data_IF_144111761281
#
_entry.id   IF_144111761281
#
_cell.length_a   1.000
_cell.length_b   1.000
_cell.length_c   1.000
_cell.angle_alpha   90.00
_cell.angle_beta   90.00
_cell.angle_gamma   90.00
#
_symmetry.space_group_name_H-M   'P 1'
#
loop_
_entity.id
_entity.type
_entity.pdbx_description
1 polymer ?
#
# COMPACT_ATOMS: atom_id res chain seq x y z
N UNK A 1 23.95 -20.94 -45.41
CA UNK A 1 23.28 -20.75 -45.95
C UNK A 1 22.42 -20.58 -44.69
N UNK A 2 21.33 -19.56 -44.49
CA UNK A 2 21.32 -19.19 -43.04
C UNK A 2 20.07 -20.11 -42.52
N UNK A 3 19.68 -20.22 -41.82
CA UNK A 3 18.54 -21.43 -41.09
C UNK A 3 17.88 -20.00 -40.12
N UNK A 4 17.19 -19.66 -40.55
CA UNK A 4 15.47 -19.07 -40.02
C UNK A 4 14.96 -20.23 -38.86
N UNK A 5 14.86 -19.62 -37.36
CA UNK A 5 13.85 -20.35 -37.10
C UNK A 5 12.28 -19.80 -37.44
N UNK A 6 12.10 -21.12 -37.42
CA UNK A 6 10.75 -21.35 -37.83
C UNK A 6 9.49 -20.84 -36.59
N UNK A 7 8.47 -19.46 -37.26
CA UNK A 7 7.30 -18.92 -36.15
C UNK A 7 6.45 -20.05 -36.02
N UNK A 8 6.34 -20.97 -35.66
CA UNK A 8 5.45 -21.92 -35.12
C UNK A 8 4.50 -21.16 -34.00
N UNK A 9 3.58 -20.25 -35.20
CA UNK A 9 2.28 -19.72 -35.07
C UNK A 9 1.71 -21.15 -34.04
N UNK A 10 1.38 -21.11 -33.11
CA UNK A 10 0.64 -22.31 -32.64
C UNK A 10 -0.86 -22.38 -32.36
N UNK A 11 -0.95 -23.44 -33.48
CA UNK A 11 -2.71 -23.69 -33.30
C UNK A 11 -3.59 -24.07 -32.03
N UNK A 12 -3.91 -23.32 -31.63
CA UNK A 12 -4.81 -23.69 -30.56
C UNK A 12 -5.22 -24.62 -30.38
N UNK A 13 -4.96 -25.65 -29.83
CA UNK A 13 -5.90 -26.85 -29.27
C UNK A 13 -7.61 -26.74 -29.21
N UNK A 14 -8.18 -27.36 -29.46
CA UNK A 14 -9.65 -27.52 -29.29
C UNK A 14 -9.59 -27.59 -27.73
N UNK A 15 -10.90 -27.06 -27.51
CA UNK A 15 -11.22 -26.88 -25.60
C UNK A 15 -11.39 -28.68 -24.90
N UNK A 16 -11.22 -29.28 -25.81
CA UNK A 16 -11.95 -30.49 -25.03
C UNK A 16 -10.44 -31.20 -25.21
N UNK A 17 -9.01 -31.19 -25.89
CA UNK A 17 -7.46 -31.48 -25.92
C UNK A 17 -6.74 -30.65 -24.73
N UNK A 18 -7.24 -29.23 -24.38
CA UNK A 18 -6.74 -28.56 -23.76
C UNK A 18 -6.98 -28.83 -22.09
N UNK A 19 -8.39 -29.63 -21.75
CA UNK A 19 -8.82 -30.10 -20.94
C UNK A 19 -7.71 -31.66 -20.37
N UNK A 20 -8.14 -32.66 -21.60
CA UNK A 20 -7.35 -33.49 -21.47
C UNK A 20 -5.99 -33.13 -21.57
N UNK A 21 -5.19 -32.62 -21.94
CA UNK A 21 -3.63 -31.55 -21.20
C UNK A 21 -4.28 -31.30 -20.40
N UNK A 22 -4.83 -30.65 -19.57
CA UNK A 22 -4.61 -30.45 -18.02
C UNK A 22 -4.41 -31.22 -17.25
N UNK A 23 -5.58 -32.53 -17.27
CA UNK A 23 -5.75 -33.38 -16.74
C UNK A 23 -4.40 -34.20 -16.83
N UNK A 24 -3.80 -34.47 -17.95
CA UNK A 24 -2.70 -35.04 -18.25
C UNK A 24 -1.20 -34.32 -18.01
N UNK A 25 -1.71 -33.18 -17.19
CA UNK A 25 -0.33 -32.39 -16.46
C UNK A 25 -0.31 -32.66 -15.33
N UNK A 26 -1.30 -33.30 -14.54
CA UNK A 26 -1.76 -32.66 -13.24
C UNK A 26 -3.21 -32.28 -12.68
N UNK A 27 -3.82 -31.81 -13.19
CA UNK A 27 -5.20 -31.17 -12.68
C UNK A 27 -5.72 -32.47 -12.21
N UNK A 28 -6.29 -32.11 -10.85
CA UNK A 28 -7.30 -33.08 -10.53
C UNK A 28 -8.87 -33.10 -10.99
N UNK A 29 -9.13 -34.87 -10.24
CA UNK A 29 -10.53 -34.95 -11.43
C UNK A 29 -11.57 -34.50 -11.21
N UNK A 30 -11.73 -33.81 -9.93
CA UNK A 30 -12.35 -33.05 -9.58
C UNK A 30 -12.17 -31.87 -8.91
N UNK A 31 -13.34 -30.66 -8.30
CA UNK A 31 -12.79 -29.46 -7.31
C UNK A 31 -13.03 -30.10 -6.50
N UNK A 32 -13.64 -30.79 -6.11
CA UNK A 32 -13.36 -31.50 -4.39
C UNK A 32 -11.90 -30.88 -3.50
N UNK A 33 -11.15 -31.16 -3.95
CA UNK A 33 -9.67 -31.17 -3.49
C UNK A 33 -9.19 -29.77 -3.31
N UNK A 34 -9.71 -29.08 -4.53
CA UNK A 34 -9.77 -27.66 -4.45
C UNK A 34 -9.82 -26.34 -3.23
N UNK A 35 -9.60 -26.19 -2.32
CA UNK A 35 -9.96 -24.94 -1.57
C UNK A 35 -10.97 -23.82 -1.93
N UNK A 36 -12.23 -24.08 -1.39
CA UNK A 36 -13.29 -23.67 -1.23
C UNK A 36 -13.46 -21.62 -1.20
N UNK A 37 -12.20 -21.24 -0.25
CA UNK A 37 -12.09 -20.51 0.79
C UNK A 37 -11.87 -18.91 -0.45
N UNK A 38 -12.20 -18.01 -0.25
CA UNK A 38 -11.56 -17.19 -1.31
C UNK A 38 -10.22 -16.67 -1.00
N UNK A 39 -9.45 -17.02 -2.21
CA UNK A 39 -8.04 -16.66 -2.04
C UNK A 39 -8.11 -14.82 -1.61
N UNK A 40 -7.31 -14.00 -0.92
CA UNK A 40 -7.32 -12.49 -0.85
C UNK A 40 -6.02 -12.60 -1.28
N UNK A 41 -5.00 -11.27 -1.80
CA UNK A 41 -3.87 -10.98 -1.99
C UNK A 41 -3.26 -10.70 -0.43
N UNK A 42 -1.94 -10.77 -0.39
CA UNK A 42 -1.28 -10.90 0.59
C UNK A 42 -0.81 -9.19 1.12
N UNK A 43 -1.51 -8.50 2.21
CA UNK A 43 -1.50 -7.80 3.19
C UNK A 43 0.24 -7.51 3.06
N UNK A 44 0.53 -5.86 2.90
CA UNK A 44 2.10 -5.20 2.67
C UNK A 44 2.59 -5.25 4.59
N UNK A 45 3.71 -5.64 4.91
CA UNK A 45 3.66 -6.05 6.03
C UNK A 45 3.44 -4.75 6.87
N UNK A 46 3.54 -3.34 6.71
CA UNK A 46 3.21 -2.61 7.47
C UNK A 46 1.36 -2.23 7.85
N UNK A 47 0.44 -2.78 6.41
CA UNK A 47 -0.98 -2.83 6.38
C UNK A 47 -1.22 -3.79 7.08
N UNK A 48 -0.17 -4.85 7.86
CA UNK A 48 -0.54 -6.18 8.47
C UNK A 48 -0.72 -6.04 10.22
N UNK A 49 0.01 -5.40 10.37
CA UNK A 49 0.26 -4.42 12.00
C UNK A 49 -1.08 -3.67 12.04
N UNK A 50 -2.05 -3.03 11.34
CA UNK A 50 -2.93 -2.26 11.44
C UNK A 50 -4.12 -3.50 11.46
N UNK A 51 -4.23 -4.43 10.83
CA UNK A 51 -5.20 -5.30 10.80
C UNK A 51 -5.40 -6.38 12.15
N UNK A 52 -3.86 -6.53 12.26
CA UNK A 52 -4.07 -7.36 13.44
C UNK A 52 -4.64 -6.49 15.16
N UNK A 53 -4.24 -5.53 14.96
CA UNK A 53 -4.82 -4.53 15.75
C UNK A 53 -6.17 -4.39 15.95
N UNK A 54 -6.98 -3.80 14.90
CA UNK A 54 -8.55 -4.14 15.04
C UNK A 54 -8.41 -5.35 15.83
N UNK A 55 -8.12 -6.69 14.77
CA UNK A 55 -8.49 -7.82 15.21
C UNK A 55 -8.75 -8.33 17.04
N UNK A 56 -7.13 -7.66 17.02
CA UNK A 56 -7.29 -7.79 18.88
C UNK A 56 -8.64 -7.31 19.76
N UNK A 57 -8.68 -6.02 19.34
CA UNK A 57 -9.63 -5.38 19.44
C UNK A 57 -11.03 -6.01 19.53
N UNK A 58 -11.49 -7.09 18.65
CA UNK A 58 -12.45 -8.17 18.19
C UNK A 58 -12.21 -9.17 19.25
N UNK A 59 -11.18 -9.83 19.05
CA UNK A 59 -11.07 -10.55 20.37
C UNK A 59 -11.27 -10.16 21.77
N UNK A 60 -11.26 -9.32 22.26
CA UNK A 60 -11.48 -8.59 23.59
C UNK A 60 -12.77 -7.93 23.71
N UNK A 61 -13.83 -7.50 22.43
CA UNK A 61 -15.26 -7.57 22.64
C UNK A 61 -15.71 -8.94 22.87
N UNK A 62 -15.83 -10.19 21.92
CA UNK A 62 -16.13 -11.19 21.70
C UNK A 62 -15.46 -12.09 22.97
N UNK A 63 -14.70 -11.68 24.20
CA UNK A 63 -14.70 -11.83 25.43
C UNK A 63 -15.86 -11.32 26.10
N UNK A 64 -15.83 -10.52 25.83
CA UNK A 64 -17.31 -9.99 26.35
C UNK A 64 -18.62 -10.26 26.39
N UNK A 65 -19.01 -10.33 25.05
CA UNK A 65 -20.01 -10.66 24.30
C UNK A 65 -19.87 -12.01 23.73
N UNK A 66 -19.92 -12.80 24.48
CA UNK A 66 -19.80 -14.31 23.40
C UNK A 66 -21.15 -14.47 22.40
N UNK A 67 -20.80 -15.08 21.49
CA UNK A 67 -21.76 -15.57 20.08
C UNK A 67 -22.07 -14.20 19.18
N UNK A 68 -21.25 -12.93 19.61
CA UNK A 68 -21.61 -12.01 18.58
C UNK A 68 -20.51 -12.23 17.39
N UNK A 69 -21.76 -11.74 16.24
CA UNK A 69 -21.93 -12.51 14.69
C UNK A 69 -21.19 -10.74 14.27
N UNK A 70 -20.30 -10.37 13.52
CA UNK A 70 -19.98 -9.36 12.73
C UNK A 70 -20.67 -8.99 11.36
N UNK A 71 -21.87 -10.51 10.90
CA UNK A 71 -22.54 -10.81 10.12
C UNK A 71 -23.98 -9.91 10.20
N UNK A 72 -24.38 -9.82 11.65
CA UNK A 72 -25.47 -9.10 12.17
C UNK A 72 -25.31 -7.81 12.34
N UNK A 73 -26.10 -6.97 11.78
CA UNK A 73 -26.16 -5.29 11.63
C UNK A 73 -26.18 -4.46 13.13
N UNK A 74 -26.42 -5.52 14.31
CA UNK A 74 -26.73 -5.14 15.73
C UNK A 74 -25.32 -4.89 16.39
N UNK A 75 -24.65 -6.08 16.07
CA UNK A 75 -23.37 -6.73 16.55
C UNK A 75 -22.41 -5.58 16.20
N UNK A 76 -22.57 -5.02 14.69
CA UNK A 76 -21.25 -4.36 13.86
C UNK A 76 -21.51 -2.53 14.52
N UNK A 77 -23.23 -2.31 14.55
CA UNK A 77 -23.34 -0.88 15.45
C UNK A 77 -22.89 -0.67 16.89
N UNK A 78 -23.18 -2.13 17.80
CA UNK A 78 -22.57 -1.92 18.85
C UNK A 78 -21.27 -2.12 19.02
N UNK A 79 -20.16 -2.85 18.38
CA UNK A 79 -18.76 -2.69 17.83
C UNK A 79 -18.47 -1.81 17.49
N UNK A 80 -19.00 -0.99 16.27
CA UNK A 80 -18.39 0.28 16.43
C UNK A 80 -18.71 1.35 17.27
N UNK A 81 -19.92 1.79 18.01
CA UNK A 81 -20.15 2.10 19.25
C UNK A 81 -18.44 1.92 20.47
N UNK A 82 -18.08 0.50 20.74
CA UNK A 82 -16.99 0.28 20.92
C UNK A 82 -16.06 1.18 21.03
N UNK A 83 -15.26 0.93 19.36
CA UNK A 83 -14.51 1.21 18.90
C UNK A 83 -14.41 2.98 18.95
N UNK A 84 -15.88 3.62 18.20
CA UNK A 84 -15.51 5.12 18.86
C UNK A 84 -15.37 5.83 19.50
N UNK A 85 -15.87 4.77 21.80
CA UNK A 85 -15.12 4.84 22.88
C UNK A 85 -14.34 5.11 23.32
N UNK A 86 -13.55 3.93 22.98
CA UNK A 86 -12.53 3.22 23.07
C UNK A 86 -11.30 4.10 22.31
N UNK A 87 -11.30 5.06 20.95
CA UNK A 87 -10.34 5.54 20.36
C UNK A 87 -10.19 7.05 21.04
N UNK A 88 -9.25 7.25 21.39
CA UNK A 88 -8.61 8.54 22.01
C UNK A 88 -8.63 9.63 20.81
N UNK A 89 -9.01 10.37 20.17
CA UNK A 89 -8.88 11.65 19.27
C UNK A 89 -7.81 12.36 19.28
N UNK A 90 -7.03 12.83 18.61
CA UNK A 90 -5.79 13.51 18.56
C UNK A 90 -6.34 14.85 17.71
N UNK A 91 -7.18 15.21 17.73
CA UNK A 91 -7.38 16.55 16.78
C UNK A 91 -8.28 17.57 17.53
N UNK A 92 -9.38 17.14 18.26
CA UNK A 92 -10.00 17.61 19.02
C UNK A 92 -9.70 17.93 20.05
N UNK A 93 -10.15 19.05 21.19
CA UNK A 93 -9.24 19.22 22.63
C UNK A 93 -10.68 18.40 23.53
N UNK A 94 -11.53 18.10 22.72
CA UNK A 94 -12.19 17.15 23.89
C UNK A 94 -11.53 15.47 23.93
N UNK A 95 -10.39 15.32 23.07
CA UNK A 95 -10.01 14.40 22.56
C UNK A 95 -10.74 13.08 22.00
N UNK A 96 -12.28 13.56 21.06
CA UNK A 96 -12.78 12.70 20.92
C UNK A 96 -12.57 12.27 19.87
N UNK A 97 -12.08 10.98 19.23
CA UNK A 97 -12.54 10.07 18.06
C UNK A 97 -12.94 10.82 16.87
N UNK A 98 -12.52 11.30 15.59
CA UNK A 98 -13.10 11.41 14.40
C UNK A 98 -14.11 10.68 13.72
N UNK A 99 -14.78 10.47 12.85
CA UNK A 99 -15.44 10.19 12.36
C UNK A 99 -14.90 9.36 11.32
N UNK A 100 -14.16 10.16 10.48
CA UNK A 100 -13.45 8.90 9.50
C UNK A 100 -12.16 8.02 10.22
N UNK A 101 -11.57 8.18 11.18
CA UNK A 101 -10.93 7.03 12.31
C UNK A 101 -11.98 5.91 12.60
N UNK A 102 -12.94 6.21 13.36
CA UNK A 102 -14.10 4.88 13.58
C UNK A 102 -14.29 4.21 12.87
N UNK A 103 -15.09 4.95 11.12
CA UNK A 103 -15.06 4.06 9.69
C UNK A 103 -13.71 3.49 9.11
N UNK A 104 -12.88 3.95 9.50
CA UNK A 104 -11.76 3.17 9.21
C UNK A 104 -11.41 1.70 9.73
N UNK A 105 -11.49 2.30 11.13
CA UNK A 105 -11.30 1.11 11.96
C UNK A 105 -11.79 -0.18 11.88
N UNK A 106 -13.36 0.01 11.81
CA UNK A 106 -14.35 -0.74 11.31
C UNK A 106 -14.18 -1.46 9.88
N UNK A 107 -13.91 -0.85 9.39
CA UNK A 107 -13.78 -1.09 7.93
C UNK A 107 -12.58 -2.15 7.78
N UNK A 108 -11.40 -1.60 8.71
CA UNK A 108 -10.55 -3.15 8.62
C UNK A 108 -10.33 -3.88 9.41
N UNK A 109 -11.45 -3.99 10.31
CA UNK A 109 -11.97 -4.81 11.49
C UNK A 109 -12.63 -5.69 10.10
N UNK A 110 -13.53 -5.33 9.57
CA UNK A 110 -14.49 -6.05 8.82
C UNK A 110 -13.73 -6.86 7.88
N UNK A 111 -12.58 -6.51 7.06
CA UNK A 111 -11.81 -6.89 5.64
C UNK A 111 -10.85 -7.71 6.65
N UNK A 112 -10.47 -7.93 8.56
CA UNK A 112 -9.56 -8.54 8.57
C UNK A 112 -10.39 -10.09 9.09
N UNK A 113 -11.72 -9.31 9.57
CA UNK A 113 -12.63 -10.69 10.07
C UNK A 113 -13.05 -11.59 8.93
N UNK A 114 -13.27 -10.86 7.98
CA UNK A 114 -13.15 -11.88 6.61
C UNK A 114 -11.57 -12.57 5.95
N UNK A 115 -10.65 -12.50 6.23
CA UNK A 115 -9.71 -13.16 5.80
C UNK A 115 -9.36 -14.22 7.49
N UNK A 116 -9.84 -13.98 8.29
CA UNK A 116 -9.50 -14.94 9.32
C UNK A 116 -10.29 -15.92 9.19
N UNK A 117 -11.68 -15.60 9.24
CA UNK A 117 -12.58 -16.44 8.97
C UNK A 117 -13.30 -17.18 7.89
N UNK A 118 -12.78 -16.97 6.48
CA UNK A 118 -12.95 -17.45 5.30
C UNK A 118 -14.01 -17.11 4.63
N UNK A 119 -14.96 -16.18 5.67
CA UNK A 119 -16.70 -15.79 5.58
C UNK A 119 -16.98 -14.69 5.12
N UNK A 120 -18.07 -14.37 4.12
CA UNK A 120 -17.66 -12.65 3.63
C UNK A 120 -19.16 -12.02 4.65
N UNK A 121 -18.73 -10.90 5.39
CA UNK A 121 -20.18 -9.93 5.91
C UNK A 121 -20.69 -9.75 4.63
N UNK A 122 -22.11 -9.18 4.71
CA UNK A 122 -23.23 -9.51 4.32
C UNK A 122 -22.95 -8.00 3.57
N UNK A 123 -22.86 -7.43 2.33
CA UNK A 123 -22.70 -6.23 1.28
C UNK A 123 -23.83 -5.44 2.18
N UNK A 124 -24.75 -5.72 2.57
CA UNK A 124 -26.23 -4.97 3.55
C UNK A 124 -25.44 -4.03 4.30
N UNK A 125 -24.52 -5.28 5.55
CA UNK A 125 -23.68 -4.90 6.60
C UNK A 125 -22.82 -3.92 6.31
N UNK A 126 -21.66 -4.22 5.69
CA UNK A 126 -20.99 -3.34 4.84
C UNK A 126 -20.90 -2.50 4.79
N UNK A 127 -22.36 -2.09 3.85
CA UNK A 127 -22.46 -0.59 3.31
C UNK A 127 -22.82 0.30 4.32
N UNK A 128 -23.92 -0.39 4.97
CA UNK A 128 -24.40 0.75 5.57
C UNK A 128 -23.99 0.70 7.40
N UNK A 129 -22.76 0.47 7.88
CA UNK A 129 -21.93 0.84 8.72
C UNK A 129 -21.07 2.39 8.39
N UNK A 130 -20.94 2.90 7.02
CA UNK A 130 -20.56 4.08 7.05
C UNK A 130 -21.26 5.16 7.06
N UNK A 131 -22.98 4.76 6.81
CA UNK A 131 -23.85 5.82 7.11
C UNK A 131 -23.73 6.16 8.32
N UNK A 132 -24.45 5.09 8.95
CA UNK A 132 -24.06 4.78 10.31
C UNK A 132 -23.49 5.74 11.50
N UNK A 133 -21.98 5.44 11.22
CA UNK A 133 -21.40 6.09 11.87
C UNK A 133 -21.43 7.52 11.80
N UNK A 134 -21.46 7.69 10.31
CA UNK A 134 -21.91 9.48 10.02
C UNK A 134 -22.99 10.10 10.81
N UNK A 135 -24.30 9.35 10.29
CA UNK A 135 -24.97 9.76 10.67
C UNK A 135 -26.18 9.69 11.97
N UNK A 136 -25.60 8.53 12.34
CA UNK A 136 -26.31 8.17 14.07
C UNK A 136 -25.17 8.03 15.29
N UNK A 137 -24.12 7.57 15.00
CA UNK A 137 -23.30 6.89 15.67
C UNK A 137 -22.66 8.54 16.85
N UNK A 138 -22.57 9.80 15.42
CA UNK A 138 -21.75 10.47 15.83
C UNK A 138 -22.88 11.27 16.62
N UNK A 139 -23.85 11.50 16.49
CA UNK A 139 -24.78 12.30 17.67
C UNK A 139 -24.96 11.25 19.10
N UNK A 140 -24.87 10.36 18.99
CA UNK A 140 -24.90 9.48 20.12
C UNK A 140 -23.85 9.76 21.06
N UNK A 141 -22.13 9.43 20.30
CA UNK A 141 -21.06 9.61 21.08
C UNK A 141 -20.03 10.73 19.94
N UNK A 142 -20.32 12.42 20.82
CA UNK A 142 -20.41 13.44 20.06
C UNK A 142 -18.83 13.29 19.01
N UNK A 143 -18.65 12.27 18.09
CA UNK A 143 -17.50 12.39 17.41
C UNK A 143 -17.31 13.57 16.95
N UNK A 144 -15.97 13.77 16.11
CA UNK A 144 -15.41 14.86 15.86
C UNK A 144 -15.24 15.10 14.27
N UNK A 145 -15.87 16.29 13.56
CA UNK A 145 -15.53 16.52 12.07
C UNK A 145 -14.45 17.01 12.02
N UNK A 146 -13.44 17.53 13.35
CA UNK A 146 -12.27 18.25 12.92
C UNK A 146 -11.39 17.17 12.16
N UNK A 147 -11.10 18.23 10.49
CA UNK A 147 -10.18 17.34 10.08
C UNK A 147 -8.69 17.80 10.25
N UNK A 148 -7.45 17.40 10.41
CA UNK A 148 -6.02 17.98 10.07
C UNK A 148 -5.92 18.73 9.08
N UNK A 149 -5.55 20.55 8.87
CA UNK A 149 -5.28 21.16 8.22
C UNK A 149 -4.27 20.67 7.81
N UNK A 150 -4.30 20.68 5.56
CA UNK A 150 -3.07 20.21 5.24
C UNK A 150 -1.97 21.58 5.08
N UNK A 151 -1.09 20.05 5.70
CA UNK A 151 0.43 21.08 5.87
C UNK A 151 1.30 20.57 4.66
N UNK A 152 1.27 22.27 3.80
CA UNK A 152 2.12 22.35 3.08
C UNK A 152 3.21 22.87 3.29
N UNK A 153 4.37 22.42 2.62
CA UNK A 153 5.44 22.95 2.22
C UNK A 153 5.63 24.61 1.46
N UNK A 154 6.02 25.36 2.55
CA UNK A 154 6.49 26.64 1.81
C UNK A 154 7.69 26.95 1.37
N UNK A 155 7.85 27.74 0.18
CA UNK A 155 9.07 28.35 -0.12
C UNK A 155 10.00 28.64 1.02
N UNK A 156 9.90 28.92 1.53
CA UNK A 156 10.65 29.53 2.99
C UNK A 156 11.12 28.08 3.39
N UNK A 157 10.04 26.99 3.98
CA UNK A 157 11.09 25.79 4.89
C UNK A 157 11.66 24.84 3.66
N UNK A 158 11.61 25.28 2.39
CA UNK A 158 12.19 24.51 1.69
C UNK A 158 13.83 25.47 1.15
N UNK A 159 13.72 26.30 1.60
CA UNK A 159 15.01 27.26 1.41
C UNK A 159 15.95 27.04 2.43
N UNK A 160 15.44 27.17 3.89
CA UNK A 160 15.50 26.39 5.25
C UNK A 160 16.01 25.12 5.50
N UNK A 161 15.62 23.91 4.68
CA UNK A 161 15.77 23.19 4.41
C UNK A 161 16.85 22.43 3.82
N UNK A 162 16.99 23.28 2.14
CA UNK A 162 18.28 23.35 1.63
C UNK A 162 19.52 23.83 2.52
N UNK A 163 19.61 24.89 3.30
CA UNK A 163 20.31 25.70 3.89
C UNK A 163 20.94 24.80 5.04
N UNK A 164 20.04 24.22 5.89
CA UNK A 164 20.07 23.22 6.41
C UNK A 164 21.26 21.76 6.17
N UNK A 165 20.47 21.72 4.82
CA UNK A 165 21.45 20.23 4.60
C UNK A 165 22.74 20.71 3.81
N UNK A 166 22.59 21.96 3.21
CA UNK A 166 24.33 21.90 2.61
C UNK A 166 25.28 23.08 3.74
N UNK A 167 24.89 24.15 4.29
CA UNK A 167 25.77 24.87 5.30
C UNK A 167 25.83 24.40 6.80
N UNK A 168 24.53 23.79 7.29
CA UNK A 168 24.16 23.42 9.11
C UNK A 168 24.02 22.44 9.24
N UNK A 169 24.53 21.03 8.57
CA UNK A 169 23.91 19.56 8.76
C UNK A 169 25.29 19.13 9.50
N UNK A 170 24.58 18.44 10.50
CA UNK A 170 25.39 18.00 11.73
C UNK A 170 25.83 16.73 11.17
N UNK A 171 24.77 15.98 10.35
CA UNK A 171 25.03 14.47 9.82
C UNK A 171 26.10 14.64 9.08
N UNK A 172 27.11 13.25 10.03
CA UNK A 172 27.91 12.54 9.11
C UNK A 172 27.81 11.72 7.85
N UNK A 173 27.38 11.73 7.03
CA UNK A 173 27.26 10.88 5.32
C UNK A 173 28.69 10.28 5.65
N UNK A 174 27.96 8.45 5.47
CA UNK A 174 29.30 8.05 4.95
C UNK A 174 29.71 8.26 2.93
N UNK A 175 28.89 8.75 2.46
CA UNK A 175 29.61 9.41 1.56
C UNK A 175 28.83 11.22 0.86
N UNK A 176 29.44 11.66 0.41
CA UNK A 176 28.78 12.94 0.02
C UNK A 176 27.87 12.88 -0.99
N UNK A 177 27.80 12.10 -1.73
CA UNK A 177 26.88 11.56 -3.06
C UNK A 177 25.83 11.46 -1.93
N UNK A 178 26.06 11.26 -1.40
CA UNK A 178 24.41 10.72 -0.29
C UNK A 178 23.50 12.13 -0.14
N UNK A 179 24.23 12.95 0.42
CA UNK A 179 23.78 14.44 0.80
C UNK A 179 23.49 14.77 -0.80
N UNK A 180 23.85 15.31 -1.90
CA UNK A 180 23.56 15.23 -3.26
C UNK A 180 22.23 14.89 -3.52
N UNK A 181 22.18 13.19 -2.89
CA UNK A 181 20.98 12.22 -3.98
C UNK A 181 20.07 12.51 -2.52
N UNK A 182 19.91 13.02 -1.72
CA UNK A 182 18.80 13.97 -0.53
C UNK A 182 18.62 15.20 -1.26
N UNK A 183 19.11 15.88 -1.82
CA UNK A 183 18.74 17.69 -2.12
C UNK A 183 18.22 17.46 -3.91
N UNK A 184 18.79 16.17 -4.48
CA UNK A 184 18.11 16.26 -5.48
C UNK A 184 16.48 15.43 -5.26
N UNK A 185 16.51 14.18 -4.13
CA UNK A 185 15.32 13.97 -3.95
C UNK A 185 13.85 15.16 -3.42
N UNK A 186 14.82 16.01 -2.52
CA UNK A 186 13.33 16.75 -2.15
C UNK A 186 13.55 17.98 -3.33
N UNK A 187 14.89 18.71 -3.83
CA UNK A 187 14.25 19.06 -5.52
C UNK A 187 12.87 18.73 -5.92
N UNK A 188 13.16 16.98 -6.82
CA UNK A 188 12.54 16.78 -7.31
C UNK A 188 10.66 16.61 -6.73
N UNK A 189 10.56 16.65 -5.54
CA UNK A 189 9.47 16.72 -4.80
C UNK A 189 8.62 17.73 -4.70
N UNK A 190 9.56 18.68 -4.47
CA UNK A 190 8.98 20.30 -4.65
C UNK A 190 8.91 20.91 -6.05
N UNK A 191 9.49 20.11 -7.36
CA UNK A 191 9.11 20.67 -8.43
C UNK A 191 8.20 20.10 -9.19
N UNK A 192 8.26 18.81 -8.58
CA UNK A 192 7.13 17.90 -9.31
C UNK A 192 5.90 17.57 -8.89
N UNK A 193 5.64 17.82 -7.35
CA UNK A 193 4.66 17.49 -6.19
C UNK A 193 4.76 15.85 -6.57
N UNK A 194 5.59 15.16 -7.59
CA UNK A 194 5.42 13.33 -7.25
C UNK A 194 5.83 13.13 -5.82
N UNK A 195 5.04 11.28 -5.58
CA UNK A 195 4.94 11.09 -4.14
C UNK A 195 6.41 10.54 -4.42
N UNK A 196 6.57 10.56 -3.20
CA UNK A 196 8.36 9.79 -2.98
C UNK A 196 8.29 8.48 -3.03
N UNK A 197 7.71 7.48 -3.66
CA UNK A 197 7.02 6.36 -4.07
C UNK A 197 6.90 6.49 -5.59
N UNK A 198 6.77 7.76 -6.38
CA UNK A 198 6.54 8.01 -7.77
C UNK A 198 8.14 8.13 -7.86
N UNK A 199 8.94 9.25 -7.50
CA UNK A 199 10.32 9.84 -7.45
C UNK A 199 11.04 8.17 -7.16
N UNK A 200 10.94 7.27 -6.25
CA UNK A 200 12.08 6.50 -5.86
C UNK A 200 11.56 5.59 -7.29
N UNK A 201 10.64 5.06 -7.63
CA UNK A 201 10.28 4.28 -8.74
C UNK A 201 10.64 4.67 -9.81
N UNK A 202 10.99 5.89 -10.15
CA UNK A 202 11.12 6.35 -11.67
C UNK A 202 12.29 6.13 -12.47
N UNK A 203 12.35 5.23 -13.27
CA UNK A 203 13.24 4.57 -14.38
C UNK A 203 13.60 5.94 -15.14
N UNK A 204 14.71 6.14 -15.68
CA UNK A 204 15.60 7.15 -16.32
C UNK A 204 15.82 5.84 -17.22
N UNK A 205 15.61 6.59 -19.05
CA UNK A 205 15.95 6.02 -19.84
C UNK A 205 16.74 6.71 -20.61
N UNK A 206 18.22 6.37 -20.26
CA UNK A 206 19.12 7.38 -21.22
C UNK A 206 18.93 7.29 -22.55
N UNK A 207 18.55 8.52 -22.95
CA UNK A 207 18.20 9.11 -24.24
C UNK A 207 19.34 9.51 -24.32
N UNK A 208 20.37 9.09 -25.24
CA UNK A 208 21.83 9.89 -25.49
C UNK A 208 21.22 10.80 -26.34
N UNK A 209 21.87 11.80 -25.82
CA UNK A 209 21.50 12.88 -26.70
C UNK A 209 22.65 13.05 -27.74
N UNK A 210 22.73 13.25 -29.06
CA UNK A 210 24.13 13.03 -30.12
C UNK A 210 24.19 14.20 -29.69
N UNK A 211 24.94 14.82 -29.17
CA UNK A 211 25.81 16.00 -28.83
C UNK A 211 27.41 15.70 -29.01
N UNK A 212 28.47 15.57 -29.96
CA UNK A 212 29.46 15.55 -30.08
C UNK A 212 30.44 14.40 -29.85
N UNK A 213 30.42 13.73 -31.70
CA UNK A 213 31.12 11.93 -32.11
C UNK A 213 31.97 12.88 -33.10
N UNK A 214 32.83 13.36 -32.52
CA UNK A 214 34.09 13.57 -34.46
C UNK A 214 35.34 12.77 -33.27
N UNK A 215 35.30 11.74 -33.43
CA UNK A 215 36.89 10.89 -33.96
C UNK A 215 36.51 8.96 -33.48
N UNK A 216 36.22 8.22 -34.19
CA UNK A 216 36.56 6.95 -35.05
C UNK A 216 37.35 6.17 -33.73
N UNK A 217 36.69 5.12 -33.45
CA UNK A 217 36.65 3.65 -33.18
C UNK A 217 35.47 2.80 -32.90
N UNK A 218 34.89 1.85 -33.54
CA UNK A 218 34.15 0.64 -33.63
C UNK A 218 34.36 -0.55 -32.61
N UNK A 219 34.41 -0.81 -31.53
CA UNK A 219 34.21 -2.13 -30.56
C UNK A 219 33.73 -1.28 -29.01
N UNK A 220 32.56 -1.73 -28.78
CA UNK A 220 32.81 -2.30 -27.43
C UNK A 220 30.98 -2.33 -27.06
N UNK A 221 30.63 -3.34 -26.91
CA UNK A 221 29.50 -3.54 -25.69
C UNK A 221 28.21 -2.94 -25.42
N UNK A 222 26.70 -3.75 -25.47
CA UNK A 222 25.31 -2.77 -25.33
C UNK A 222 25.98 -2.47 -23.39
N UNK A 223 25.61 -1.57 -23.59
CA UNK A 223 25.89 -0.87 -21.71
C UNK A 223 24.12 -1.29 -21.31
N UNK A 224 23.95 -2.25 -20.17
CA UNK A 224 22.80 -2.28 -19.07
C UNK A 224 23.14 -1.02 -18.39
N UNK A 225 22.07 0.03 -18.89
CA UNK A 225 21.76 0.68 -17.95
C UNK A 225 21.88 0.78 -16.37
N UNK A 226 22.32 2.19 -15.69
CA UNK A 226 22.83 1.72 -14.34
C UNK A 226 21.12 1.86 -13.20
N UNK A 227 20.48 1.50 -12.28
CA UNK A 227 19.74 1.75 -11.39
C UNK A 227 19.75 3.01 -10.59
N UNK A 228 18.48 3.08 -10.09
CA UNK A 228 18.56 4.42 -9.19
C UNK A 228 18.63 3.06 -8.11
N UNK A 229 19.10 1.82 -7.39
CA UNK A 229 18.91 0.84 -6.76
C UNK A 229 19.97 1.17 -5.56
N UNK A 230 20.96 1.57 -6.12
CA UNK A 230 21.87 2.15 -5.05
C UNK A 230 21.68 3.13 -4.11
N UNK A 231 20.90 4.03 -4.35
CA UNK A 231 20.49 4.56 -3.05
C UNK A 231 19.61 4.16 -2.15
N UNK A 232 18.30 2.90 -2.52
CA UNK A 232 17.76 2.40 -1.58
C UNK A 232 18.47 1.03 -1.02
N UNK A 233 19.74 0.66 -1.47
CA UNK A 233 20.45 -0.42 -0.97
C UNK A 233 20.81 0.52 0.41
N UNK A 234 21.63 1.08 -0.04
CA UNK A 234 22.64 1.83 1.06
C UNK A 234 21.65 2.56 2.08
N UNK A 235 20.06 3.03 2.04
CA UNK A 235 19.30 3.31 2.97
C UNK A 235 18.50 2.37 3.79
N UNK A 236 18.25 1.42 2.94
CA UNK A 236 17.54 0.21 4.10
C UNK A 236 19.09 -0.57 4.31
N UNK A 237 20.22 -1.08 4.36
CA UNK A 237 21.58 -1.26 5.27
C UNK A 237 21.66 -0.23 6.51
N UNK A 238 20.79 0.68 6.73
CA UNK A 238 21.32 1.60 7.57
C UNK A 238 20.04 2.41 8.67
N UNK A 239 18.68 1.41 8.33
CA UNK A 239 17.94 1.88 9.14
C UNK A 239 16.59 0.49 8.80
#
# INVERSE_FOLDING_TARGET
>A
MSIKPAKTRGRRLNADEQIEAAITSGLAENSSSIDCNPVRSKLAPKSKLKYDSEYHMWEAYERKFPGADPRTMQCMKHFAEVVGRSTVGRLDEGGMATVKTVQNKVRVFMSQWERENHQTIPPKVHKSMRPYIQDYLRHEIPLSEAEKAPTFLTIQNYLEMEELLWQKDYHNYDHEGSRVDLSALLKMHCYSSARLQEICQAKYKVRYTPEVEKDNNPSANQPTGPRLHGVMERWRARN
#
